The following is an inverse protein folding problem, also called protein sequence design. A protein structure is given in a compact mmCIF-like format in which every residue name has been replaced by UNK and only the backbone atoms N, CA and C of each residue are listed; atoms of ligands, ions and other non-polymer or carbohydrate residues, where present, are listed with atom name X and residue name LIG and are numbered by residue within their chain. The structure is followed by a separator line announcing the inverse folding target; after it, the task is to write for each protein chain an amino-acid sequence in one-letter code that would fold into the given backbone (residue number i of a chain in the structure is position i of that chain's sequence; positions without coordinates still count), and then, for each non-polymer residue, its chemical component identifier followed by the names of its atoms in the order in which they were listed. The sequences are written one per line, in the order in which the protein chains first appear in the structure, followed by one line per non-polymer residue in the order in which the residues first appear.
data_IF_307890213556
#
_entry.id   IF_307890213556
#
_cell.length_a   1.000
_cell.length_b   1.000
_cell.length_c   1.000
_cell.angle_alpha   90.00
_cell.angle_beta   90.00
_cell.angle_gamma   90.00
#
_symmetry.space_group_name_H-M   'P 1'
#
loop_
_entity.id
_entity.type
_entity.pdbx_description
1 polymer ?
#
# COMPACT_ATOMS: atom_id res chain seq x y z
N UNK A 1 -24.51 36.47 -35.83
CA UNK A 1 -23.67 34.92 -35.14
C UNK A 1 -25.03 34.12 -34.99
N UNK A 2 -26.26 34.29 -35.51
CA UNK A 2 -27.27 33.12 -35.37
C UNK A 2 -27.41 31.82 -36.67
N UNK A 3 -27.04 31.90 -37.92
CA UNK A 3 -26.79 31.29 -38.78
C UNK A 3 -26.02 30.18 -39.17
N UNK A 4 -24.99 30.18 -38.09
CA UNK A 4 -24.33 29.12 -37.96
C UNK A 4 -24.16 27.58 -37.09
N UNK A 5 -25.32 27.20 -36.40
CA UNK A 5 -25.71 26.28 -35.31
C UNK A 5 -27.17 25.95 -36.05
N UNK A 6 -27.60 25.92 -37.61
CA UNK A 6 -28.36 25.25 -38.06
C UNK A 6 -27.85 24.30 -39.24
N UNK A 7 -27.10 24.47 -39.37
CA UNK A 7 -26.03 23.75 -40.57
C UNK A 7 -25.55 22.67 -40.04
N UNK A 8 -25.22 22.26 -38.71
CA UNK A 8 -24.19 21.53 -38.20
C UNK A 8 -24.97 20.49 -37.71
N UNK A 9 -26.68 20.57 -37.32
CA UNK A 9 -27.64 19.71 -36.94
C UNK A 9 -28.52 18.99 -38.30
N UNK A 10 -27.91 18.93 -39.06
CA UNK A 10 -28.49 18.49 -40.07
C UNK A 10 -27.53 17.73 -41.28
N UNK A 11 -26.25 17.55 -40.85
CA UNK A 11 -25.30 16.74 -41.36
C UNK A 11 -25.08 15.23 -40.17
N UNK A 12 -26.22 15.29 -39.20
CA UNK A 12 -25.82 13.90 -38.38
C UNK A 12 -27.31 12.97 -38.25
N UNK A 13 -28.41 13.76 -39.08
CA UNK A 13 -29.37 12.92 -39.51
C UNK A 13 -29.65 11.88 -40.88
N UNK A 14 -28.62 11.75 -41.63
CA UNK A 14 -28.33 11.26 -42.79
C UNK A 14 -27.30 10.25 -43.21
N UNK A 15 -27.11 9.98 -42.05
CA UNK A 15 -26.10 8.56 -42.20
C UNK A 15 -26.71 7.14 -41.24
N UNK A 16 -27.89 7.41 -40.70
CA UNK A 16 -28.73 6.05 -40.39
C UNK A 16 -29.66 6.02 -41.50
N UNK A 17 -29.18 5.48 -42.57
CA UNK A 17 -30.59 4.73 -43.55
C UNK A 17 -29.44 4.67 -44.95
N UNK A 18 -28.98 3.59 -45.39
CA UNK A 18 -28.69 2.71 -46.33
C UNK A 18 -27.40 1.68 -45.97
N UNK A 19 -27.87 0.72 -45.76
CA UNK A 19 -26.82 -0.47 -45.62
C UNK A 19 -28.20 -1.78 -45.48
N UNK A 20 -28.88 -1.79 -45.91
CA UNK A 20 -29.57 -3.42 -46.27
C UNK A 20 -29.74 -4.40 -47.80
N UNK A 21 -29.09 -4.80 -47.81
CA UNK A 21 -28.63 -6.38 -48.45
C UNK A 21 -27.62 -7.04 -48.94
N UNK A 22 -27.12 -7.94 -47.52
CA UNK A 22 -25.96 -8.65 -47.79
C UNK A 22 -26.95 -9.99 -47.68
N UNK A 23 -26.22 -10.91 -48.14
CA UNK A 23 -26.82 -12.83 -48.64
C UNK A 23 -26.93 -13.19 -47.36
N UNK A 24 -28.01 -14.18 -46.96
CA UNK A 24 -28.63 -14.88 -46.38
C UNK A 24 -27.17 -15.84 -45.79
N UNK A 25 -27.59 -15.99 -44.54
CA UNK A 25 -26.08 -17.08 -43.81
C UNK A 25 -26.24 -18.49 -44.19
N UNK A 26 -25.43 -19.16 -44.84
CA UNK A 26 -25.82 -20.83 -44.60
C UNK A 26 -25.75 -20.97 -43.08
N UNK A 27 -26.39 -22.26 -42.90
CA UNK A 27 -26.80 -22.94 -41.76
C UNK A 27 -25.35 -23.55 -41.10
N UNK A 28 -24.85 -23.58 -39.86
CA UNK A 28 -23.64 -24.42 -39.69
C UNK A 28 -24.23 -25.86 -39.26
N UNK A 29 -23.75 -26.98 -39.44
CA UNK A 29 -24.41 -28.11 -38.42
C UNK A 29 -24.75 -28.25 -37.24
N UNK A 30 -25.83 -28.41 -37.11
CA UNK A 30 -26.06 -29.40 -35.88
C UNK A 30 -25.45 -30.09 -35.43
N UNK A 31 -24.92 -30.42 -33.95
CA UNK A 31 -23.95 -32.10 -33.42
C UNK A 31 -25.31 -32.83 -33.25
N UNK A 32 -25.18 -34.20 -34.13
CA UNK A 32 -26.21 -34.67 -34.10
C UNK A 32 -26.81 -35.56 -32.87
N UNK A 33 -27.82 -35.85 -32.19
CA UNK A 33 -28.05 -36.37 -30.95
C UNK A 33 -27.91 -38.05 -30.70
N UNK A 34 -27.12 -38.73 -30.19
CA UNK A 34 -27.34 -39.57 -30.08
C UNK A 34 -28.37 -41.03 -29.36
N UNK A 35 -28.18 -42.35 -30.32
CA UNK A 35 -29.53 -42.73 -30.23
C UNK A 35 -29.68 -43.45 -28.75
N UNK A 36 -31.57 -43.62 -28.28
CA UNK A 36 -31.93 -43.92 -27.19
C UNK A 36 -31.76 -45.14 -27.10
N UNK A 37 -30.72 -46.09 -25.96
CA UNK A 37 -30.87 -47.05 -25.22
C UNK A 37 -31.86 -47.91 -25.41
N UNK A 38 -32.34 -48.61 -25.44
CA UNK A 38 -33.58 -49.52 -25.18
C UNK A 38 -34.64 -49.79 -23.74
N UNK A 39 -35.67 -49.83 -23.61
CA UNK A 39 -35.96 -49.94 -22.38
C UNK A 39 -35.96 -51.46 -22.24
N UNK A 40 -35.78 -51.99 -21.03
CA UNK A 40 -36.51 -53.03 -20.48
C UNK A 40 -37.64 -53.51 -20.22
N UNK A 41 -37.68 -54.58 -20.30
CA UNK A 41 -39.37 -55.23 -19.96
C UNK A 41 -40.25 -55.11 -18.75
N UNK A 42 -41.64 -55.12 -18.46
CA UNK A 42 -41.96 -55.04 -17.90
C UNK A 42 -41.93 -56.10 -16.96
N UNK A 43 -41.58 -56.06 -15.59
CA UNK A 43 -41.51 -57.27 -14.14
C UNK A 43 -42.49 -57.06 -13.49
N UNK A 44 -43.38 -57.65 -13.33
CA UNK A 44 -44.38 -57.92 -12.35
C UNK A 44 -44.75 -57.26 -10.97
N UNK A 45 -45.33 -56.48 -10.40
CA UNK A 45 -45.33 -56.39 -9.13
C UNK A 45 -45.96 -57.45 -8.41
N UNK A 46 -44.97 -57.33 -7.11
CA UNK A 46 -45.53 -58.75 -5.77
C UNK A 46 -46.19 -57.60 -4.70
N UNK A 47 -47.13 -58.07 -4.50
CA UNK A 47 -48.04 -57.58 -2.91
C UNK A 47 -47.50 -57.63 -1.39
N UNK A 48 -47.00 -56.12 -0.94
CA UNK A 48 -46.22 -55.67 0.50
C UNK A 48 -46.60 -56.78 1.22
N UNK A 49 -45.16 -57.43 1.88
CA UNK A 49 -45.60 -58.34 3.12
C UNK A 49 -45.47 -56.85 4.17
N UNK A 50 -46.08 -57.30 5.27
CA UNK A 50 -46.70 -56.56 6.52
C UNK A 50 -45.52 -55.94 7.35
N UNK A 51 -45.65 -54.95 8.00
CA UNK A 51 -44.80 -54.06 8.76
C UNK A 51 -43.61 -54.70 10.09
N UNK A 52 -42.55 -54.94 9.64
CA UNK A 52 -41.42 -54.78 10.60
C UNK A 52 -41.51 -53.29 11.50
N UNK A 53 -40.96 -53.50 12.42
CA UNK A 53 -40.66 -52.39 13.54
C UNK A 53 -40.09 -51.56 13.30
N UNK A 54 -40.19 -50.63 13.42
CA UNK A 54 -39.14 -48.95 13.10
C UNK A 54 -38.19 -49.37 13.96
N UNK A 55 -36.89 -49.62 13.42
CA UNK A 55 -35.36 -49.29 13.90
C UNK A 55 -35.52 -47.97 14.60
N UNK A 56 -34.88 -47.45 15.77
CA UNK A 56 -34.86 -46.09 16.53
C UNK A 56 -33.84 -45.29 15.63
N UNK A 57 -34.06 -44.06 15.18
CA UNK A 57 -32.60 -43.42 14.92
C UNK A 57 -31.76 -43.39 15.54
N UNK A 58 -30.45 -43.49 15.34
CA UNK A 58 -29.70 -42.90 16.49
C UNK A 58 -29.52 -41.34 16.39
N UNK A 59 -29.40 -40.71 17.93
CA UNK A 59 -29.57 -39.61 18.13
C UNK A 59 -28.84 -39.01 17.59
N UNK A 60 -29.30 -37.51 16.67
CA UNK A 60 -28.40 -36.68 16.18
C UNK A 60 -27.69 -35.82 17.19
N UNK A 61 -25.99 -35.68 16.58
CA UNK A 61 -25.04 -35.45 17.30
C UNK A 61 -25.36 -34.27 17.52
N UNK A 62 -25.97 -33.64 19.16
CA UNK A 62 -25.76 -32.14 19.35
C UNK A 62 -24.78 -31.13 19.40
N UNK A 63 -25.19 -30.21 18.00
CA UNK A 63 -24.30 -29.17 17.50
C UNK A 63 -23.38 -28.62 18.76
N UNK A 64 -22.59 -28.97 19.06
CA UNK A 64 -21.75 -27.86 20.27
C UNK A 64 -21.42 -26.80 19.31
N UNK A 65 -22.34 -25.58 20.53
CA UNK A 65 -22.17 -24.14 20.07
C UNK A 65 -20.94 -23.63 19.37
N UNK A 66 -20.63 -23.64 18.52
CA UNK A 66 -19.25 -22.88 18.14
C UNK A 66 -19.27 -21.31 18.53
N UNK A 67 -18.20 -21.43 19.33
CA UNK A 67 -18.43 -20.17 20.25
C UNK A 67 -18.30 -18.99 19.67
N UNK A 68 -18.82 -17.75 19.96
CA UNK A 68 -19.18 -16.78 18.94
C UNK A 68 -17.72 -15.57 19.12
N UNK A 69 -17.45 -15.32 17.77
CA UNK A 69 -16.24 -14.85 17.71
C UNK A 69 -16.03 -13.65 18.83
N UNK A 70 -14.86 -13.11 19.44
CA UNK A 70 -15.17 -11.64 20.39
C UNK A 70 -15.55 -10.81 19.35
N UNK A 71 -16.41 -9.67 19.93
CA UNK A 71 -16.89 -8.55 19.32
C UNK A 71 -16.38 -7.29 19.73
N UNK A 72 -16.20 -6.37 19.23
CA UNK A 72 -15.83 -4.97 19.70
C UNK A 72 -16.75 -4.41 19.88
N UNK A 73 -16.17 -4.04 21.33
CA UNK A 73 -17.25 -3.10 22.70
C UNK A 73 -16.31 -1.81 22.95
N UNK A 74 -16.62 -0.95 22.70
CA UNK A 74 -16.73 0.74 23.28
C UNK A 74 -18.00 0.90 24.27
N UNK A 75 -17.26 1.44 25.46
CA UNK A 75 -17.97 2.39 25.98
C UNK A 75 -18.37 3.94 25.57
N UNK A 76 -17.86 4.65 25.14
CA UNK A 76 -17.82 6.05 23.92
C UNK A 76 -17.32 5.50 23.37
N UNK A 77 -18.11 6.54 21.90
CA UNK A 77 -16.80 6.42 20.34
C UNK A 77 -15.87 6.53 20.78
N UNK A 78 -14.91 5.69 19.89
CA UNK A 78 -13.76 6.02 19.26
C UNK A 78 -13.45 7.44 18.53
N UNK A 79 -12.43 8.49 18.51
CA UNK A 79 -12.09 9.47 17.42
C UNK A 79 -11.09 9.11 17.38
N UNK A 80 -10.72 8.94 15.85
CA UNK A 80 -9.21 9.06 15.36
C UNK A 80 -9.34 10.26 14.29
N UNK A 81 -8.26 10.65 14.38
CA UNK A 81 -7.24 11.51 13.49
C UNK A 81 -6.65 11.44 12.72
N UNK A 82 -7.38 11.05 11.26
CA UNK A 82 -6.23 11.07 9.71
C UNK A 82 -5.69 12.49 9.77
N UNK A 83 -4.43 12.93 9.69
CA UNK A 83 -3.54 13.85 8.91
C UNK A 83 -3.23 13.34 7.65
N UNK A 84 -3.28 13.68 6.57
CA UNK A 84 -2.86 13.63 4.97
C UNK A 84 -2.75 14.79 4.28
N UNK A 85 -2.29 14.73 2.90
CA UNK A 85 -1.85 15.38 2.04
C UNK A 85 -2.93 15.27 0.94
N UNK A 86 -3.90 16.20 1.34
CA UNK A 86 -4.50 16.46 0.31
C UNK A 86 -4.57 17.79 -0.66
N UNK A 87 -3.38 18.37 -0.79
CA UNK A 87 -3.19 19.57 -1.55
C UNK A 87 -1.13 19.49 -1.07
N UNK A 88 -0.83 20.29 -2.28
CA UNK A 88 1.08 19.90 -2.17
C UNK A 88 1.80 18.53 -3.09
N UNK A 89 2.81 18.80 -3.00
CA UNK A 89 3.80 17.78 -3.72
C UNK A 89 3.29 16.21 -3.58
N UNK A 90 2.94 16.06 -2.69
CA UNK A 90 2.86 14.65 -2.25
C UNK A 90 0.67 14.55 -2.37
N UNK A 91 -0.06 15.31 -2.70
CA UNK A 91 -1.38 14.92 -3.05
C UNK A 91 -2.09 13.67 -3.72
N UNK A 92 -1.17 13.08 -4.61
CA UNK A 92 -0.90 12.16 -5.18
C UNK A 92 -1.43 11.01 -4.06
N UNK A 93 -0.73 10.87 -3.11
CA UNK A 93 -0.35 9.89 -2.01
C UNK A 93 -1.34 9.96 -1.00
N UNK A 94 -1.62 11.58 -0.27
CA UNK A 94 -2.67 11.53 0.25
C UNK A 94 -3.86 11.28 0.06
N UNK A 95 -4.13 11.60 -1.26
CA UNK A 95 -5.38 10.82 -1.76
C UNK A 95 -5.90 9.46 -1.50
N UNK A 96 -4.80 8.86 -1.87
CA UNK A 96 -3.97 7.10 -1.71
C UNK A 96 -4.42 6.69 -0.21
N UNK A 97 -4.05 7.03 0.96
CA UNK A 97 -3.88 7.14 2.18
C UNK A 97 -5.66 7.36 2.83
N UNK A 98 -6.15 8.51 2.36
CA UNK A 98 -8.05 8.86 2.66
C UNK A 98 -8.46 8.09 2.48
N UNK A 99 -8.30 7.36 0.93
CA UNK A 99 -9.45 6.22 0.42
C UNK A 99 -9.11 5.41 0.96
N UNK A 100 -8.31 4.60 1.11
CA UNK A 100 -7.99 3.60 1.72
C UNK A 100 -7.82 3.45 3.13
N UNK A 101 -7.53 4.33 3.97
CA UNK A 101 -8.00 3.97 5.23
C UNK A 101 -9.57 4.12 5.51
N UNK A 102 -10.35 4.82 5.58
CA UNK A 102 -11.63 4.57 5.44
C UNK A 102 -12.34 3.88 4.63
N UNK A 103 -12.18 3.49 3.46
CA UNK A 103 -12.40 1.71 3.20
C UNK A 103 -12.01 0.79 3.77
N UNK A 104 -10.69 1.10 4.33
CA UNK A 104 -10.47 -0.10 6.22
C UNK A 104 -11.47 -0.32 7.07
N UNK A 105 -12.11 1.33 7.30
CA UNK A 105 -12.98 0.75 8.60
C UNK A 105 -14.46 0.35 7.66
N UNK A 106 -14.62 0.52 6.26
CA UNK A 106 -15.91 0.16 5.90
C UNK A 106 -15.70 -1.59 5.60
N UNK A 107 -14.55 -1.91 5.32
CA UNK A 107 -14.26 -3.22 5.30
C UNK A 107 -14.57 -4.00 6.40
N UNK A 108 -13.94 -3.51 7.66
CA UNK A 108 -13.99 -4.01 9.04
C UNK A 108 -15.87 -3.87 10.11
N UNK A 109 -16.48 -2.90 9.30
CA UNK A 109 -17.93 -2.35 9.98
C UNK A 109 -18.74 -3.43 8.70
N UNK A 110 -18.43 -3.96 8.03
CA UNK A 110 -18.65 -4.73 7.19
C UNK A 110 -20.07 -3.65 6.22
N UNK A 111 -20.29 -1.81 6.15
CA UNK A 111 -20.94 -1.83 5.79
C UNK A 111 -20.37 -0.01 5.20
N UNK A 112 -20.86 0.52 4.17
CA UNK A 112 -20.21 1.89 4.13
C UNK A 112 -20.75 2.75 5.36
N UNK A 113 -19.94 3.82 6.05
CA UNK A 113 -19.87 4.45 7.09
C UNK A 113 -20.71 5.45 6.92
N UNK A 114 -21.18 6.22 7.32
CA UNK A 114 -21.91 8.15 7.10
C UNK A 114 -21.18 8.88 8.32
N UNK A 115 -21.03 9.95 7.15
CA UNK A 115 -20.00 11.13 7.19
C UNK A 115 -18.73 10.98 8.14
N UNK A 116 -18.00 9.62 7.59
CA UNK A 116 -16.41 9.05 7.97
C UNK A 116 -17.01 8.82 9.79
N UNK A 117 -18.22 8.17 10.02
CA UNK A 117 -18.62 6.75 11.14
C UNK A 117 -18.87 5.77 10.91
N UNK A 118 -18.60 4.72 11.60
CA UNK A 118 -18.61 3.41 11.14
C UNK A 118 -19.07 2.51 12.50
N UNK A 119 -20.07 1.84 12.49
CA UNK A 119 -20.20 0.87 13.30
C UNK A 119 -19.39 -0.69 12.34
N UNK A 120 -18.27 -0.50 13.87
CA UNK A 120 -17.59 -1.78 13.83
C UNK A 120 -18.04 -2.78 15.13
N UNK A 121 -18.89 -3.71 14.93
CA UNK A 121 -19.54 -4.73 15.91
C UNK A 121 -20.44 -3.85 17.42
N UNK A 122 -20.10 -3.43 18.01
CA UNK A 122 -20.99 -3.13 18.99
C UNK A 122 -20.13 -1.49 19.19
N UNK A 123 -19.01 -1.13 18.49
CA UNK A 123 -18.58 0.00 18.92
C UNK A 123 -18.85 1.24 18.01
N UNK A 124 -18.38 2.22 18.03
CA UNK A 124 -18.53 3.41 17.17
C UNK A 124 -16.95 4.14 16.74
N UNK A 125 -16.83 4.42 15.32
CA UNK A 125 -15.52 4.71 15.28
C UNK A 125 -15.95 5.74 14.09
N UNK A 126 -15.23 7.34 14.76
CA UNK A 126 -15.32 8.65 14.49
C UNK A 126 -14.05 8.97 14.16
N UNK A 127 -14.27 9.09 12.64
CA UNK A 127 -12.94 9.56 11.58
C UNK A 127 -12.97 10.77 11.39
N UNK A 128 -11.85 11.87 11.83
CA UNK A 128 -11.74 13.06 11.41
C UNK A 128 -10.47 13.21 10.89
N UNK A 129 -10.69 14.20 9.77
CA UNK A 129 -9.19 14.39 8.77
C UNK A 129 -9.18 15.46 8.16
N UNK A 130 -7.92 15.86 8.61
CA UNK A 130 -7.00 17.06 8.20
C UNK A 130 -6.42 17.10 7.27
N UNK A 131 -5.89 18.42 6.16
CA UNK A 131 -5.14 18.35 5.71
C UNK A 131 -3.79 19.00 5.99
N UNK A 132 -2.42 18.98 6.06
CA UNK A 132 -0.80 19.57 6.38
C UNK A 132 -0.24 19.99 5.03
N UNK A 133 -0.75 19.72 3.82
CA UNK A 133 -0.63 19.94 2.78
C UNK A 133 1.06 19.62 2.17
N UNK A 134 1.44 18.75 3.16
CA UNK A 134 2.82 18.27 4.05
C UNK A 134 3.90 18.93 4.45
N UNK A 135 3.29 19.87 4.71
CA UNK A 135 4.13 21.03 5.44
C UNK A 135 3.72 21.30 7.12
N UNK A 136 5.28 21.13 7.38
CA UNK A 136 5.33 20.73 8.80
C UNK A 136 4.94 21.75 9.87
N UNK A 137 4.69 22.95 9.89
CA UNK A 137 4.06 24.09 10.42
C UNK A 137 2.14 23.70 10.21
N UNK A 138 2.02 23.44 9.56
CA UNK A 138 0.51 23.03 9.50
C UNK A 138 -0.16 21.73 10.02
N UNK A 139 0.84 20.34 9.54
CA UNK A 139 0.66 19.46 10.45
C UNK A 139 0.89 19.62 11.90
N UNK A 140 1.49 20.74 12.57
CA UNK A 140 1.58 21.11 14.20
C UNK A 140 0.26 21.64 14.39
N UNK A 141 -0.64 23.05 13.17
CA UNK A 141 -1.57 22.91 14.08
C UNK A 141 -2.48 22.23 13.98
N UNK A 142 -2.87 21.67 12.89
CA UNK A 142 -3.55 20.45 12.54
C UNK A 142 -4.03 19.49 13.55
N UNK A 143 -2.54 18.81 13.94
CA UNK A 143 -2.66 18.05 15.16
C UNK A 143 -3.23 18.42 16.49
N UNK A 144 -2.54 19.57 17.17
CA UNK A 144 -2.82 20.38 18.32
C UNK A 144 -4.84 20.39 17.98
N UNK A 145 -5.20 21.16 16.70
CA UNK A 145 -6.93 20.87 16.63
C UNK A 145 -7.44 19.44 16.52
N UNK A 146 -6.93 18.86 16.50
CA UNK A 146 -7.12 17.47 16.31
C UNK A 146 -7.42 16.66 17.72
N UNK A 147 -6.03 17.02 18.50
CA UNK A 147 -6.42 16.80 20.05
C UNK A 147 -7.16 17.87 20.93
N UNK A 148 -6.74 18.77 20.86
CA UNK A 148 -7.40 19.91 21.76
C UNK A 148 -8.86 20.08 21.54
N UNK A 149 -9.07 20.37 20.10
CA UNK A 149 -10.89 20.33 19.82
C UNK A 149 -11.41 19.48 19.50
N UNK A 150 -10.86 18.17 18.79
CA UNK A 150 -11.67 17.13 18.16
C UNK A 150 -11.58 15.90 19.70
N UNK A 151 -10.87 16.12 20.38
CA UNK A 151 -10.26 15.33 21.47
C UNK A 151 -10.67 13.69 20.78
N UNK A 152 -9.58 13.58 20.15
CA UNK A 152 -9.10 12.20 19.10
C UNK A 152 -8.73 11.62 20.32
N UNK A 153 -8.49 10.11 20.16
CA UNK A 153 -8.05 9.50 21.00
C UNK A 153 -6.74 8.56 20.28
N UNK A 154 -6.58 8.71 18.71
CA UNK A 154 -5.49 7.66 17.76
C UNK A 154 -5.57 8.84 17.08
N UNK A 155 -3.83 9.07 17.01
CA UNK A 155 -3.44 9.89 15.43
C UNK A 155 -3.34 8.60 14.37
N UNK A 156 -3.96 9.48 13.03
CA UNK A 156 -2.87 8.71 11.79
C UNK A 156 -2.34 9.81 11.04
N UNK A 157 -1.25 8.75 10.22
CA UNK A 157 -0.66 10.12 9.39
C UNK A 157 0.95 10.17 9.48
N UNK A 158 1.98 10.91 9.19
CA UNK A 158 1.19 11.78 7.59
C UNK A 158 2.07 11.28 6.16
N UNK A 159 1.65 11.57 5.37
CA UNK A 159 2.77 11.15 3.73
C UNK A 159 3.94 11.95 4.17
N UNK A 160 4.53 13.10 4.51
CA UNK A 160 5.89 13.79 4.36
C UNK A 160 6.26 13.11 6.12
N UNK A 161 7.93 12.77 5.76
CA UNK A 161 8.27 12.16 6.48
C UNK A 161 9.02 13.75 7.54
N UNK A 162 9.13 14.22 6.97
CA UNK A 162 9.67 15.43 8.18
C UNK A 162 8.44 15.91 9.09
N UNK A 163 7.05 15.74 8.02
CA UNK A 163 5.82 16.27 8.90
C UNK A 163 5.81 15.27 9.61
N UNK A 164 5.96 13.93 9.56
CA UNK A 164 5.29 12.86 10.47
C UNK A 164 6.58 13.01 11.92
N UNK A 165 7.95 13.48 11.88
CA UNK A 165 8.65 13.69 12.97
C UNK A 165 8.70 14.74 13.70
N UNK A 166 7.64 15.92 13.25
CA UNK A 166 6.83 16.70 13.88
C UNK A 166 5.30 16.35 14.63
N UNK A 167 4.52 15.47 14.18
CA UNK A 167 3.46 14.84 14.91
C UNK A 167 3.67 14.16 15.66
N UNK A 168 5.36 12.91 15.36
CA UNK A 168 5.17 12.10 16.75
C UNK A 168 5.67 12.49 17.87
N UNK A 169 6.11 13.67 17.59
CA UNK A 169 6.60 14.63 18.87
C UNK A 169 5.32 15.36 19.65
N UNK A 170 4.79 15.61 18.49
CA UNK A 170 3.21 16.09 19.38
C UNK A 170 2.27 15.35 19.95
N UNK A 171 2.00 14.03 19.10
CA UNK A 171 1.69 12.85 19.65
C UNK A 171 2.27 12.47 21.12
N UNK A 172 3.62 12.33 21.17
CA UNK A 172 4.23 11.84 22.70
C UNK A 172 4.27 13.10 23.60
N UNK A 173 4.44 13.92 23.62
CA UNK A 173 4.03 15.06 24.22
C UNK A 173 2.49 14.98 25.11
N UNK A 174 1.40 14.76 24.33
CA UNK A 174 -0.03 14.78 24.30
C UNK A 174 -0.78 12.95 24.42
N UNK A 175 0.58 12.37 24.85
CA UNK A 175 0.24 11.03 25.16
C UNK A 175 -1.02 10.38 24.37
N UNK A 176 -0.54 10.69 23.03
CA UNK A 176 -1.25 10.06 22.05
C UNK A 176 -0.74 9.07 21.18
N UNK A 177 -1.27 7.89 20.85
CA UNK A 177 -0.95 7.01 19.71
C UNK A 177 -0.97 7.43 18.72
N UNK A 178 0.11 7.16 17.78
CA UNK A 178 0.51 7.59 16.88
C UNK A 178 0.42 6.32 16.05
N UNK A 179 -0.43 5.82 14.47
CA UNK A 179 0.06 5.22 13.40
C UNK A 179 0.08 5.97 12.43
N UNK A 180 1.71 5.78 12.18
CA UNK A 180 2.48 6.39 10.39
C UNK A 180 2.03 5.33 9.46
N UNK A 181 1.44 6.21 8.59
CA UNK A 181 1.14 5.35 7.43
C UNK A 181 1.23 6.84 6.52
N UNK A 182 1.62 7.29 4.93
CA UNK A 182 2.99 6.35 4.61
C UNK A 182 4.23 6.49 5.37
N UNK A 183 4.78 7.90 5.75
CA UNK A 183 6.08 8.19 5.56
C UNK A 183 6.66 6.82 5.74
N UNK A 184 8.20 6.99 5.59
CA UNK A 184 8.85 5.84 4.90
C UNK A 184 10.47 6.04 6.12
N UNK A 185 10.55 7.50 6.59
CA UNK A 185 11.99 7.73 6.99
C UNK A 185 12.41 6.99 8.08
N UNK A 186 13.55 6.22 8.18
CA UNK A 186 14.45 5.06 8.85
C UNK A 186 14.04 5.91 10.50
N UNK A 187 13.99 7.35 10.89
CA UNK A 187 14.36 8.06 11.79
C UNK A 187 13.17 7.94 12.71
N UNK A 188 11.88 7.75 12.52
CA UNK A 188 10.47 7.57 12.41
C UNK A 188 10.55 6.47 14.03
N UNK A 189 11.43 5.33 13.80
CA UNK A 189 11.35 4.53 14.87
C UNK A 189 13.10 3.96 14.77
N UNK A 190 13.62 4.68 14.17
CA UNK A 190 15.23 4.48 14.46
C UNK A 190 14.78 5.60 16.01
N UNK A 191 16.17 6.73 15.60
CA UNK A 191 16.83 7.68 16.25
C UNK A 191 15.65 8.56 17.18
N UNK A 192 14.37 8.60 16.42
CA UNK A 192 13.17 9.59 16.79
C UNK A 192 12.18 8.61 17.52
N UNK A 193 12.60 7.59 17.60
CA UNK A 193 11.78 6.49 18.03
C UNK A 193 10.95 6.82 19.43
N UNK A 194 9.63 6.73 20.09
CA UNK A 194 9.14 6.55 21.34
C UNK A 194 7.89 5.70 21.33
N UNK A 195 7.49 5.24 22.33
CA UNK A 195 6.73 4.27 22.91
C UNK A 195 5.06 4.45 22.34
N UNK A 196 4.87 5.73 22.08
CA UNK A 196 3.31 6.09 21.55
C UNK A 196 3.38 5.90 19.94
N UNK A 197 4.52 5.34 19.17
CA UNK A 197 4.30 5.33 17.79
C UNK A 197 4.61 4.24 17.13
N UNK A 198 3.57 4.16 16.25
CA UNK A 198 3.98 2.63 15.66
C UNK A 198 3.65 3.08 14.21
N UNK A 199 4.40 2.05 13.20
CA UNK A 199 4.17 2.20 11.83
C UNK A 199 3.10 0.77 11.06
N UNK A 200 2.25 0.71 9.87
CA UNK A 200 1.43 0.28 9.18
C UNK A 200 2.76 0.04 7.98
N UNK A 201 2.95 1.35 7.82
CA UNK A 201 4.00 1.46 6.59
C UNK A 201 5.21 0.65 6.45
N UNK A 202 5.85 0.59 5.83
CA UNK A 202 7.66 -0.09 5.11
C UNK A 202 8.49 1.23 5.37
N UNK A 203 9.58 0.93 6.08
CA UNK A 203 10.49 1.90 5.81
C UNK A 203 11.50 1.93 4.69
N UNK A 204 12.67 3.47 4.69
CA UNK A 204 13.22 3.13 3.73
C UNK A 204 14.55 1.58 3.48
N UNK A 205 15.06 1.04 4.56
CA UNK A 205 15.58 -0.01 4.85
C UNK A 205 14.58 -1.24 4.13
N UNK A 206 13.59 -1.52 4.06
CA UNK A 206 12.77 -2.46 3.50
C UNK A 206 12.87 -2.00 2.23
N UNK A 207 12.75 -0.82 1.44
CA UNK A 207 12.84 -0.43 0.32
C UNK A 207 14.28 -1.09 -0.53
N UNK A 208 15.28 -0.41 0.44
CA UNK A 208 16.54 -0.75 -0.39
C UNK A 208 16.78 -2.14 0.04
N UNK A 209 16.59 -2.52 0.71
CA UNK A 209 17.08 -4.49 1.26
C UNK A 209 16.47 -5.11 -0.01
N UNK A 210 15.00 -4.84 -0.34
CA UNK A 210 14.35 -5.15 -1.85
C UNK A 210 15.18 -4.88 -2.83
N UNK A 211 15.60 -3.76 -2.58
CA UNK A 211 16.08 -3.27 -4.27
C UNK A 211 17.45 -3.65 -4.19
N UNK A 212 18.37 -3.53 -3.69
CA UNK A 212 19.95 -3.61 -3.54
C UNK A 212 19.93 -5.44 -4.06
N UNK A 213 19.39 -5.87 -3.29
CA UNK A 213 19.16 -7.61 -4.16
C UNK A 213 20.03 -7.70 -5.19
N UNK A 214 18.24 -7.34 -6.03
CA UNK A 214 18.97 -7.41 -7.63
C UNK A 214 19.76 -6.43 -8.24
N UNK A 215 20.03 -5.51 -7.58
CA UNK A 215 20.82 -4.33 -8.26
C UNK A 215 21.72 -4.87 -7.91
N UNK A 216 22.34 -5.24 -6.91
CA UNK A 216 24.13 -5.78 -7.32
C UNK A 216 24.33 -7.20 -7.77
N UNK A 217 23.58 -7.72 -8.01
CA UNK A 217 23.89 -8.64 -9.14
C UNK A 217 23.66 -7.94 -10.40
N UNK A 218 23.78 -7.02 -10.65
CA UNK A 218 23.72 -6.99 -12.47
C UNK A 218 24.75 -5.48 -12.52
N UNK A 219 25.31 -4.35 -11.61
CA UNK A 219 25.75 -3.40 -10.95
C UNK A 219 26.74 -3.89 -9.90
N UNK A 220 27.69 -2.74 -10.05
CA UNK A 220 28.86 -3.19 -8.87
C UNK A 220 28.83 -1.62 -8.22
N UNK A 221 28.93 -0.19 -9.25
CA UNK A 221 29.11 1.27 -9.43
C UNK A 221 28.19 1.96 -8.93
N UNK A 222 27.72 2.47 -8.10
CA UNK A 222 26.61 3.05 -7.52
C UNK A 222 27.05 4.94 -7.52
N UNK A 223 25.66 5.93 -8.28
CA UNK A 223 25.44 7.05 -7.33
C UNK A 223 24.40 7.38 -7.35
N UNK A 224 23.85 8.67 -6.35
CA UNK A 224 22.53 8.44 -5.97
C UNK A 224 22.15 9.90 -5.87
N UNK A 225 21.01 9.94 -6.32
CA UNK A 225 19.83 11.12 -5.80
C UNK A 225 18.75 10.96 -4.97
N UNK A 226 18.64 11.78 -3.82
CA UNK A 226 17.65 11.97 -3.30
C UNK A 226 17.15 13.14 -3.05
N UNK A 227 15.69 13.53 -2.51
CA UNK A 227 15.55 14.63 -1.87
C UNK A 227 15.81 15.18 -0.38
N UNK A 228 16.00 16.30 -0.56
CA UNK A 228 16.87 17.25 0.74
C UNK A 228 16.01 17.37 1.97
N UNK A 229 15.45 15.97 2.46
CA UNK A 229 14.61 15.91 3.37
C UNK A 229 14.75 14.74 4.31
N UNK A 230 14.02 14.33 5.21
CA UNK A 230 14.24 13.28 5.78
C UNK A 230 13.61 11.64 5.19
N UNK A 231 12.92 11.68 4.63
CA UNK A 231 12.74 10.72 3.41
C UNK A 231 13.73 10.34 3.01
N UNK A 232 14.13 11.25 1.91
CA UNK A 232 15.59 11.01 1.03
C UNK A 232 17.02 11.04 1.50
N UNK A 233 17.12 11.69 3.02
CA UNK A 233 18.67 10.80 3.69
C UNK A 233 18.82 10.17 4.31
N UNK A 234 16.75 9.37 4.63
CA UNK A 234 16.74 7.85 5.32
C UNK A 234 16.96 6.77 3.89
N UNK A 235 16.56 7.10 2.94
CA UNK A 235 16.73 6.49 2.15
C UNK A 235 18.33 6.17 1.41
N UNK A 236 18.87 7.95 1.15
CA UNK A 236 20.16 7.54 0.47
C UNK A 236 20.99 6.73 1.48
N UNK A 237 20.54 6.36 3.16
CA UNK A 237 21.48 6.07 3.88
C UNK A 237 21.43 4.44 3.59
N UNK A 238 19.96 4.45 3.74
CA UNK A 238 19.80 2.52 3.36
C UNK A 238 20.15 2.01 2.40
N UNK A 239 20.00 2.91 1.17
CA UNK A 239 20.86 2.50 -0.36
C UNK A 239 21.95 2.14 0.01
N UNK A 240 22.87 3.42 0.63
CA UNK A 240 24.48 2.75 0.67
C UNK A 240 24.44 1.88 1.74
N UNK A 241 23.94 1.46 2.57
CA UNK A 241 23.86 0.24 3.53
C UNK A 241 23.68 -0.68 2.65
N UNK A 242 22.81 -0.77 2.35
CA UNK A 242 22.29 -2.49 1.73
C UNK A 242 23.04 -2.56 0.68
N UNK A 243 23.36 -1.81 -0.70
CA UNK A 243 23.94 -1.87 -1.81
C UNK A 243 25.26 -2.53 -1.33
N UNK A 244 26.02 -2.03 -0.29
CA UNK A 244 27.09 -2.59 -0.20
C UNK A 244 27.32 -3.44 0.63
N UNK A 245 26.16 -3.63 1.26
CA UNK A 245 26.55 -5.01 2.10
C UNK A 245 26.11 -6.27 1.13
N UNK A 246 25.26 -5.78 -0.13
CA UNK A 246 25.06 -7.17 -1.15
C UNK A 246 26.64 -6.78 -2.22
N UNK A 247 27.41 -6.19 -2.09
CA UNK A 247 28.47 -6.04 -2.85
C UNK A 247 28.79 -4.30 -3.64
N UNK A 248 27.56 -3.71 -3.45
CA UNK A 248 27.89 -2.50 -4.71
C UNK A 248 29.04 -1.44 -3.92
N UNK A 249 29.17 -0.45 -4.71
CA UNK A 249 30.11 0.79 -4.09
C UNK A 249 29.08 2.34 -4.74
N UNK A 250 29.16 2.87 -4.19
CA UNK A 250 28.79 4.44 -4.21
C UNK A 250 30.37 5.56 -4.91
N UNK A 251 30.08 5.44 -6.23
CA UNK A 251 31.54 6.00 -6.58
C UNK A 251 31.73 7.86 -5.78
N UNK A 252 30.76 8.33 -5.55
CA UNK A 252 31.07 9.46 -5.12
C UNK A 252 29.76 9.78 -4.16
N UNK A 253 29.63 11.02 -3.51
CA UNK A 253 29.13 11.15 -2.46
C UNK A 253 27.43 11.55 -2.87
N UNK A 254 26.24 11.36 -1.54
CA UNK A 254 24.73 11.42 -2.01
C UNK A 254 24.54 12.55 -2.42
N UNK A 255 23.73 12.98 -3.62
CA UNK A 255 23.41 13.88 -4.17
C UNK A 255 21.72 14.46 -3.82
N UNK A 256 21.91 15.63 -2.90
CA UNK A 256 20.43 16.19 -2.27
C UNK A 256 20.04 17.02 -2.99
N UNK A 257 18.82 17.23 -3.63
CA UNK A 257 17.94 18.40 -4.06
C UNK A 257 17.01 18.59 -3.57
N UNK A 258 16.77 20.04 -3.37
CA UNK A 258 15.06 20.62 -2.26
C UNK A 258 13.95 19.59 -3.22
N UNK A 259 13.13 19.16 -2.47
CA UNK A 259 11.81 18.49 -2.80
C UNK A 259 10.98 19.11 -3.81
N UNK A 260 11.16 20.37 -4.44
CA UNK A 260 10.18 21.33 -4.91
C UNK A 260 10.94 21.78 -6.58
N UNK A 261 12.08 20.89 -6.24
CA UNK A 261 13.10 20.88 -8.04
C UNK A 261 12.52 20.81 -8.67
N UNK A 262 12.26 21.37 -9.85
CA UNK A 262 11.97 21.82 -11.44
C UNK A 262 12.98 21.11 -12.42
N UNK A 263 14.23 21.84 -12.02
CA UNK A 263 14.73 21.91 -12.61
C UNK A 263 16.69 21.02 -12.56
N UNK A 264 16.45 19.88 -13.36
CA UNK A 264 16.99 18.91 -12.83
C UNK A 264 19.02 18.59 -13.67
N UNK A 265 19.29 19.82 -14.41
CA UNK A 265 20.34 19.72 -14.96
C UNK A 265 21.54 19.61 -14.21
N UNK A 266 21.78 20.59 -13.17
CA UNK A 266 23.18 20.40 -12.30
C UNK A 266 23.43 19.18 -11.67
N UNK A 267 22.34 18.28 -11.25
CA UNK A 267 21.96 16.83 -10.45
C UNK A 267 22.49 16.12 -11.75
N UNK A 268 22.01 16.04 -12.89
CA UNK A 268 22.56 15.27 -14.06
C UNK A 268 23.95 14.72 -14.34
N UNK A 269 24.16 16.53 -14.89
CA UNK A 269 25.44 16.46 -14.83
C UNK A 269 26.39 16.08 -13.88
N UNK A 270 26.59 16.02 -12.45
CA UNK A 270 26.51 15.41 -11.57
C UNK A 270 26.82 13.76 -11.42
N UNK A 271 25.75 13.28 -12.19
CA UNK A 271 25.45 12.02 -12.19
C UNK A 271 26.10 11.99 -13.32
N UNK A 272 26.36 12.12 -14.63
CA UNK A 272 26.89 11.78 -15.79
C UNK A 272 28.87 11.57 -15.72
N UNK A 273 28.93 12.70 -15.03
CA UNK A 273 30.32 12.68 -14.38
C UNK A 273 30.86 11.93 -13.56
N UNK A 274 30.11 10.93 -12.85
CA UNK A 274 30.22 9.83 -11.97
C UNK A 274 31.16 9.23 -11.99
N UNK A 275 30.72 8.56 -13.22
CA UNK A 275 31.74 6.89 -13.20
C UNK A 275 30.85 6.01 -12.93
N UNK A 276 29.34 5.77 -12.66
CA UNK A 276 28.60 5.29 -12.00
C UNK A 276 28.30 4.05 -13.13
N UNK A 277 27.93 2.97 -12.56
CA UNK A 277 26.69 2.08 -14.20
C UNK A 277 25.75 2.39 -14.04
N UNK A 278 25.06 2.23 -12.49
CA UNK A 278 23.85 2.62 -12.43
C UNK A 278 23.60 3.91 -11.44
N UNK A 279 22.62 4.72 -11.31
CA UNK A 279 22.05 5.69 -11.03
C UNK A 279 20.82 5.52 -9.89
N UNK A 280 20.81 5.58 -8.32
CA UNK A 280 20.07 5.15 -7.73
C UNK A 280 18.99 6.73 -7.04
N UNK A 281 17.78 6.04 -7.28
CA UNK A 281 17.12 7.45 -7.26
C UNK A 281 15.99 6.86 -5.58
N UNK A 282 15.90 8.07 -4.81
CA UNK A 282 15.06 7.87 -3.71
C UNK A 282 14.21 9.17 -4.29
N UNK A 283 12.92 9.25 -5.11
CA UNK A 283 12.17 10.23 -4.78
C UNK A 283 10.73 9.73 -4.77
N UNK A 284 9.30 11.02 -4.36
CA UNK A 284 8.42 10.58 -4.57
C UNK A 284 7.17 11.91 -5.30
N UNK A 285 6.35 11.81 -5.52
CA UNK A 285 5.90 12.95 -5.79
C UNK A 285 5.96 13.61 -7.27
N UNK A 286 5.82 15.10 -7.32
CA UNK A 286 5.87 15.25 -8.65
C UNK A 286 7.42 15.69 -9.10
N UNK A 287 8.26 15.42 -8.34
CA UNK A 287 9.63 15.85 -8.85
C UNK A 287 10.18 14.96 -9.86
N UNK A 288 9.10 13.29 -9.42
CA UNK A 288 9.88 12.19 -9.88
C UNK A 288 10.23 12.82 -12.05
N UNK A 289 8.64 12.64 -12.34
CA UNK A 289 8.73 12.97 -13.91
C UNK A 289 9.80 13.66 -14.68
N UNK A 290 9.88 15.03 -13.78
CA UNK A 290 10.79 16.23 -14.27
C UNK A 290 12.45 15.66 -14.58
N UNK A 291 12.47 15.09 -13.24
CA UNK A 291 14.07 14.40 -12.80
C UNK A 291 14.42 13.69 -14.14
N UNK A 292 13.44 12.64 -14.35
CA UNK A 292 13.76 11.67 -15.63
C UNK A 292 13.79 12.13 -16.84
N UNK A 293 12.49 13.22 -16.99
CA UNK A 293 12.96 13.90 -18.56
C UNK A 293 14.14 14.41 -18.63
N UNK A 294 14.76 15.24 -17.58
CA UNK A 294 16.03 15.74 -18.25
C UNK A 294 16.97 14.62 -17.84
N UNK A 295 17.04 13.57 -17.26
CA UNK A 295 18.02 12.88 -17.21
C UNK A 295 17.95 12.12 -18.75
N UNK A 296 16.65 11.83 -19.57
CA UNK A 296 16.86 11.55 -20.84
C UNK A 296 17.14 12.61 -21.47
N UNK A 297 16.84 13.61 -21.88
CA UNK A 297 16.87 15.17 -22.42
C UNK A 297 18.80 15.22 -22.52
N UNK A 298 19.61 14.78 -21.27
CA UNK A 298 20.59 14.98 -20.80
C UNK A 298 21.72 13.59 -21.49
N UNK A 299 20.92 13.05 -22.10
CA UNK A 299 21.53 11.23 -22.29
C UNK A 299 22.17 10.51 -21.07
N UNK A 300 21.26 10.81 -20.02
CA UNK A 300 21.90 9.71 -18.46
C UNK A 300 21.20 8.76 -18.66
N UNK A 301 20.17 8.26 -19.12
CA UNK A 301 19.27 7.08 -19.76
C UNK A 301 20.13 6.53 -20.63
N UNK A 302 21.05 6.72 -21.49
CA UNK A 302 22.16 6.09 -22.46
C UNK A 302 23.39 5.76 -21.89
N UNK A 303 24.06 6.00 -20.82
CA UNK A 303 25.12 5.77 -20.72
C UNK A 303 25.25 5.06 -18.97
N UNK A 304 24.20 5.57 -18.02
CA UNK A 304 23.66 4.86 -16.75
C UNK A 304 22.24 4.30 -16.60
N UNK A 305 22.25 3.18 -16.02
CA UNK A 305 21.20 2.41 -15.69
C UNK A 305 20.22 2.77 -14.65
N UNK A 306 18.98 3.20 -15.01
CA UNK A 306 17.96 3.83 -13.61
C UNK A 306 17.80 2.87 -12.76
N UNK A 307 18.44 2.94 -11.90
CA UNK A 307 18.01 1.98 -10.29
C UNK A 307 16.95 2.38 -9.27
N UNK A 308 15.65 2.25 -9.82
CA UNK A 308 14.76 3.12 -8.89
C UNK A 308 13.87 2.00 -8.75
N UNK A 309 13.06 1.59 -7.26
CA UNK A 309 12.27 0.89 -7.00
C UNK A 309 10.68 1.68 -7.78
N UNK A 310 9.86 1.24 -8.40
CA UNK A 310 8.48 1.93 -8.84
C UNK A 310 7.92 2.36 -7.87
N UNK A 311 7.65 3.43 -8.53
CA UNK A 311 7.44 4.56 -7.34
C UNK A 311 5.34 4.81 -6.75
N UNK A 312 4.96 4.77 -8.16
CA UNK A 312 3.51 4.55 -8.23
C UNK A 312 3.07 4.34 -9.65
N UNK A 313 1.95 3.97 -9.77
CA UNK A 313 1.11 3.44 -11.30
C UNK A 313 1.57 4.63 -12.41
N UNK A 314 1.15 6.18 -12.11
CA UNK A 314 1.58 7.14 -13.05
C UNK A 314 3.46 7.18 -13.35
N UNK A 315 3.66 7.06 -12.54
CA UNK A 315 5.84 6.92 -13.18
C UNK A 315 5.95 5.31 -14.03
N UNK A 316 4.82 5.09 -13.97
CA UNK A 316 5.37 2.93 -14.67
C UNK A 316 6.19 3.43 -16.52
N UNK A 317 5.52 4.57 -17.62
CA UNK A 317 5.86 4.51 -18.53
C UNK A 317 6.51 4.96 -18.54
N UNK A 318 7.57 5.52 -17.28
CA UNK A 318 9.31 6.24 -17.31
C UNK A 318 10.16 4.58 -17.18
N UNK A 319 9.61 3.71 -17.24
CA UNK A 319 10.15 2.17 -17.16
C UNK A 319 10.02 1.60 -18.45
N UNK A 320 9.56 2.24 -19.90
CA UNK A 320 10.03 1.70 -20.80
C UNK A 320 11.63 1.13 -21.31
N UNK A 321 11.92 1.89 -21.05
CA UNK A 321 13.05 1.03 -20.94
C UNK A 321 13.98 -0.07 -20.32
N UNK A 322 13.13 -0.41 -19.46
CA UNK A 322 13.39 -1.24 -18.90
C UNK A 322 12.47 -2.55 -18.79
N UNK A 323 11.87 -2.62 -19.78
CA UNK A 323 11.12 -3.14 -20.23
C UNK A 323 11.52 -4.99 -19.76
N UNK A 324 11.09 -6.22 -19.63
CA UNK A 324 12.06 -7.43 -19.65
C UNK A 324 12.64 -7.31 -17.99
N UNK A 325 13.04 -6.40 -17.48
CA UNK A 325 13.97 -6.24 -16.09
C UNK A 325 13.00 -6.62 -14.85
N UNK A 326 13.89 -6.53 -13.95
CA UNK A 326 12.83 -6.69 -12.74
C UNK A 326 13.48 -5.28 -11.65
N UNK A 327 12.59 -5.28 -11.21
CA UNK A 327 12.31 -3.76 -9.98
C UNK A 327 12.10 -4.55 -8.57
N UNK A 328 12.25 -3.66 -7.79
CA UNK A 328 11.60 -3.60 -6.24
C UNK A 328 10.27 -2.89 -6.48
N UNK A 329 8.66 -3.03 -5.80
CA UNK A 329 7.67 -2.64 -5.43
C UNK A 329 6.93 -3.22 -4.44
N UNK A 330 6.75 -2.12 -3.31
CA UNK A 330 6.06 -2.35 -2.39
C UNK A 330 5.12 -2.84 -2.52
N UNK A 331 3.71 -2.89 -3.35
CA UNK A 331 2.70 -3.40 -3.65
C UNK A 331 1.95 -3.08 -5.05
N UNK A 332 1.58 -3.84 -5.84
CA UNK A 332 0.70 -3.62 -6.93
C UNK A 332 -0.39 -4.59 -6.82
N UNK A 333 -1.53 -4.21 -6.87
CA UNK A 333 -2.36 -4.53 -6.73
C UNK A 333 -2.76 -6.06 -7.41
N UNK A 334 -2.42 -6.60 -8.08
CA UNK A 334 -2.42 -7.78 -8.93
C UNK A 334 -1.48 -8.41 -8.15
N UNK A 335 -0.99 -9.06 -7.58
CA UNK A 335 0.62 -9.48 -6.70
C UNK A 335 -0.14 -10.84 -5.84
N UNK A 336 -0.68 -9.40 -4.70
CA UNK A 336 -1.37 -10.27 -2.87
C UNK A 336 -2.50 -11.07 -3.95
N UNK A 337 -2.83 -12.47 -3.87
CA UNK A 337 -3.88 -13.21 -3.87
C UNK A 337 -4.27 -13.67 -2.62
N UNK A 338 -5.53 -12.79 -1.99
CA UNK A 338 -6.15 -12.71 -0.49
C UNK A 338 -7.54 -12.21 -0.14
N UNK A 339 -8.56 -12.48 -0.07
CA UNK A 339 -9.90 -11.68 0.11
C UNK A 339 -9.37 -9.81 0.55
N UNK A 340 -8.86 -9.88 1.90
CA UNK A 340 -8.73 -8.33 1.80
C UNK A 340 -8.19 -7.51 0.35
N UNK A 341 -7.21 -7.43 -0.40
CA UNK A 341 -6.49 -7.44 -1.10
C UNK A 341 -7.45 -7.45 -2.37
N UNK A 342 -8.87 -8.09 -2.77
CA UNK A 342 -9.61 -8.84 -3.52
C UNK A 342 -10.55 -7.59 -3.18
N UNK A 343 -11.03 -7.12 -2.21
CA UNK A 343 -11.99 -6.13 -1.79
C UNK A 343 -11.30 -5.11 -1.68
N UNK A 344 -9.97 -4.81 -1.94
CA UNK A 344 -10.12 -3.23 -1.88
C UNK A 344 -9.62 -3.09 -3.16
N UNK A 345 -9.27 -4.10 -3.93
CA UNK A 345 -9.20 -3.67 -5.26
C UNK A 345 -10.74 -3.80 -5.70
N UNK A 346 -12.20 -4.09 -5.54
CA UNK A 346 -13.08 -3.93 -6.01
C UNK A 346 -13.58 -2.97 -5.50
N UNK A 347 -13.49 -2.15 -4.37
CA UNK A 347 -13.76 -1.13 -4.22
C UNK A 347 -13.47 0.61 -4.57
N UNK A 348 -11.83 0.12 -4.38
CA UNK A 348 -11.09 1.37 -4.96
C UNK A 348 -11.50 1.46 -6.83
N UNK A 349 -11.61 0.22 -7.39
CA UNK A 349 -12.05 0.23 -8.97
C UNK A 349 -13.52 1.09 -8.95
N UNK A 350 -14.19 0.57 -7.98
CA UNK A 350 -15.85 0.71 -8.50
C UNK A 350 -15.92 2.62 -8.45
N UNK A 351 -15.40 3.33 -7.38
CA UNK A 351 -15.28 4.44 -6.79
C UNK A 351 -14.56 5.29 -7.65
N UNK A 352 -13.17 5.24 -7.95
CA UNK A 352 -12.13 5.83 -8.54
C UNK A 352 -11.70 5.71 -9.74
N UNK A 353 -12.30 4.72 -10.28
CA UNK A 353 -11.98 3.93 -11.87
C UNK A 353 -10.55 3.55 -12.13
N UNK A 354 -9.44 3.74 -11.10
CA UNK A 354 -8.51 3.05 -11.11
C UNK A 354 -8.50 2.06 -9.71
N UNK A 355 -7.29 0.98 -10.18
CA UNK A 355 -6.79 -0.08 -9.19
C UNK A 355 -6.55 1.18 -7.86
N UNK A 356 -6.06 0.14 -6.74
CA UNK A 356 -5.29 0.26 -5.48
C UNK A 356 -3.69 0.69 -6.23
N UNK A 357 -3.25 1.55 -5.51
CA UNK A 357 -1.76 1.62 -5.60
C UNK A 357 -0.97 1.49 -4.33
N UNK A 358 0.76 1.59 -4.40
CA UNK A 358 1.11 1.94 -2.96
C UNK A 358 1.15 1.98 -1.86
N UNK A 359 0.27 2.79 -1.45
CA UNK A 359 -0.32 3.87 -0.15
C UNK A 359 -1.60 3.14 0.28
N UNK A 360 -2.20 2.66 -1.08
CA UNK A 360 -3.73 2.00 -0.55
C UNK A 360 -3.96 0.81 0.42
N UNK A 361 -2.83 0.08 0.23
CA UNK A 361 -2.49 -0.87 1.12
C UNK A 361 -2.00 -0.82 2.59
N UNK A 362 -1.16 0.05 2.98
CA UNK A 362 -0.51 0.58 3.78
C UNK A 362 -1.73 1.17 4.69
N UNK A 363 -2.64 2.14 3.80
CA UNK A 363 -3.66 2.70 4.77
C UNK A 363 -4.52 1.55 5.52
N UNK A 364 -5.53 0.95 4.79
CA UNK A 364 -6.38 0.53 5.22
C UNK A 364 -5.22 -0.81 6.35
N UNK A 365 -4.06 -1.23 6.15
CA UNK A 365 -3.11 -1.66 7.36
C UNK A 365 -3.51 -0.71 8.58
N UNK A 366 -3.16 0.50 8.67
CA UNK A 366 -3.62 1.27 9.54
C UNK A 366 -4.94 1.38 10.28
N UNK A 367 -6.35 1.16 9.72
CA UNK A 367 -7.31 0.75 9.94
C UNK A 367 -7.57 -1.06 10.87
N UNK A 368 -7.01 -1.54 10.15
CA UNK A 368 -6.80 -3.47 10.42
C UNK A 368 -6.28 -3.19 12.02
N UNK A 369 -5.26 -2.58 11.92
CA UNK A 369 -3.99 -2.25 13.16
C UNK A 369 -4.92 -1.83 13.81
N UNK A 370 -5.19 -1.18 13.69
CA UNK A 370 -6.05 -0.09 15.47
C UNK A 370 -7.00 -0.96 15.56
N UNK A 371 -7.88 -1.11 14.96
CA UNK A 371 -8.90 -2.61 15.31
C UNK A 371 -8.59 -3.49 15.69
N UNK A 372 -7.91 -4.17 15.59
CA UNK A 372 -7.24 -5.47 16.09
C UNK A 372 -6.29 -5.22 17.44
N UNK A 373 -5.94 -4.23 17.55
CA UNK A 373 -5.53 -3.35 19.47
C UNK A 373 -6.58 -3.16 20.21
N UNK A 374 -7.55 -2.63 19.55
CA UNK A 374 -8.72 -2.16 20.26
C UNK A 374 -9.54 -3.69 20.69
N UNK A 375 -9.80 -4.74 20.00
CA UNK A 375 -9.97 -6.48 20.41
C UNK A 375 -9.23 -6.52 21.38
N UNK A 376 -7.98 -6.44 21.67
CA UNK A 376 -7.28 -6.68 22.66
C UNK A 376 -6.86 -6.17 23.52
N UNK A 377 -7.88 -4.78 23.59
CA UNK A 377 -8.02 -3.85 24.77
C UNK A 377 -9.15 -3.83 25.39
N UNK A 378 -10.19 -4.76 25.02
CA UNK A 378 -11.99 -4.75 25.36
C UNK A 378 -12.60 -3.31 24.75
N UNK A 379 -11.79 -2.51 23.99
CA UNK A 379 -12.16 -1.40 23.14
C UNK A 379 -11.99 -0.10 23.62
N UNK A 380 -10.55 -0.42 24.83
CA UNK A 380 -9.47 0.87 25.45
C UNK A 380 -9.15 1.55 24.47
N UNK A 381 -9.36 2.46 24.09
CA UNK A 381 -8.54 3.26 23.11
C UNK A 381 -7.35 3.87 24.04
N UNK A 382 -7.33 4.05 25.31
CA UNK A 382 -6.02 4.69 26.48
C UNK A 382 -4.59 4.37 25.58
N UNK A 383 -3.73 5.11 25.71
CA UNK A 383 -2.49 4.99 25.26
C UNK A 383 -2.00 3.27 25.60
N UNK A 384 -1.56 3.88 27.59
CA UNK A 384 -1.44 2.99 28.35
C UNK A 384 -1.37 1.39 28.02
N UNK A 385 -2.59 0.98 27.39
CA UNK A 385 -3.65 -0.16 26.81
C UNK A 385 -3.01 -0.40 25.92
N UNK A 386 -2.69 0.60 24.53
CA UNK A 386 -3.05 0.09 23.57
C UNK A 386 -1.68 0.18 22.64
N UNK A 387 -0.66 0.73 23.51
CA UNK A 387 0.97 0.51 23.50
C UNK A 387 1.22 -1.13 23.53
N UNK A 388 0.75 -1.64 25.19
CA UNK A 388 1.10 -3.01 25.21
C UNK A 388 0.27 -4.00 24.00
N UNK A 389 -1.22 -3.88 23.80
CA UNK A 389 -1.38 -4.32 22.91
C UNK A 389 -1.10 -4.39 21.23
N UNK A 390 -0.07 -3.17 21.22
CA UNK A 390 0.14 -3.33 19.73
C UNK A 390 1.47 -3.66 19.56
N UNK A 391 2.73 -4.03 20.89
CA UNK A 391 3.53 -4.18 20.92
C UNK A 391 3.00 -6.11 20.44
N UNK A 392 4.23 -6.30 18.68
CA UNK A 392 3.99 -7.80 18.63
C UNK A 392 2.27 -8.07 18.11
N UNK A 393 2.04 -7.14 17.74
CA UNK A 393 0.95 -7.87 17.30
C UNK A 393 1.06 -8.19 15.78
N UNK A 394 -0.11 -9.31 15.58
CA UNK A 394 -0.14 -9.67 14.35
C UNK A 394 -1.20 -9.65 13.72
N UNK A 395 -1.64 -9.38 12.31
CA UNK A 395 -2.60 -9.17 11.74
C UNK A 395 -2.13 -9.66 10.07
N UNK A 396 -3.88 -9.76 9.25
CA UNK A 396 -4.00 -10.13 8.09
C UNK A 396 -4.27 -8.38 7.22
N UNK A 397 -4.00 -7.77 6.09
CA UNK A 397 -4.09 -7.13 5.59
C UNK A 397 -3.71 -6.87 3.71
N UNK A 398 -3.85 -6.23 2.63
CA UNK A 398 -4.03 -6.61 1.39
C UNK A 398 -2.71 -6.93 1.55
N UNK A 399 -1.64 -7.41 1.54
CA UNK A 399 -0.44 -7.84 1.48
C UNK A 399 -0.30 -9.03 2.02
N UNK A 400 -1.09 -9.38 3.23
CA UNK A 400 -1.00 -10.59 3.88
C UNK A 400 -0.49 -10.06 5.53
N UNK A 401 0.42 -11.54 6.06
CA UNK A 401 0.38 -10.93 7.18
C UNK A 401 1.19 -9.90 7.59
N UNK A 402 1.00 -8.85 8.32
CA UNK A 402 1.98 -7.85 9.17
C UNK A 402 2.25 -8.19 10.54
N UNK A 403 3.45 -7.95 10.48
CA UNK A 403 4.24 -8.18 12.39
C UNK A 403 4.83 -6.87 12.69
N UNK A 404 4.14 -6.44 13.92
CA UNK A 404 4.43 -5.13 14.11
C UNK A 404 5.80 -5.77 15.51
N UNK A 405 6.79 -5.62 14.90
CA UNK A 405 8.30 -5.75 15.80
C UNK A 405 8.26 -4.91 17.14
N UNK A 406 8.03 -5.70 18.30
CA UNK A 406 8.22 -4.96 19.64
C UNK A 406 9.05 -3.84 20.02
N UNK A 407 10.49 -4.20 19.62
CA UNK A 407 11.85 -3.48 19.89
C UNK A 407 11.37 -2.44 19.40
N UNK A 408 10.80 -1.60 18.09
CA UNK A 408 11.28 -0.74 17.54
C UNK A 408 10.01 -0.06 16.98
N UNK A 409 9.01 -0.94 16.60
CA UNK A 409 7.42 -0.91 16.12
C UNK A 409 7.64 -0.71 14.88
N UNK A 410 8.52 -1.38 14.04
CA UNK A 410 8.42 -1.54 12.62
C UNK A 410 7.52 -2.61 12.32
N UNK A 411 6.53 -2.30 11.19
CA UNK A 411 5.79 -3.70 10.74
C UNK A 411 6.93 -4.32 9.24
N UNK A 412 6.85 -5.37 9.89
CA UNK A 412 7.43 -6.33 9.12
C UNK A 412 6.92 -7.08 8.57
N UNK A 413 6.44 -6.95 7.09
CA UNK A 413 5.55 -7.12 5.67
C UNK A 413 6.21 -7.77 4.90
N UNK A 414 5.52 -8.05 3.70
CA UNK A 414 6.02 -8.17 2.39
C UNK A 414 6.28 -7.05 1.40
N UNK A 415 7.10 -7.68 0.42
CA UNK A 415 7.49 -6.51 -0.19
C UNK A 415 7.81 -7.73 -1.66
N UNK A 416 7.89 -6.84 -3.09
CA UNK A 416 7.60 -7.67 -4.29
C UNK A 416 8.78 -6.98 -5.24
N UNK A 417 9.42 -8.35 -6.06
CA UNK A 417 10.15 -7.83 -6.88
C UNK A 417 9.26 -8.34 -8.05
N UNK A 418 9.52 -7.32 -9.15
CA UNK A 418 8.65 -8.03 -10.24
C UNK A 418 9.32 -7.86 -11.83
N UNK A 419 8.68 -8.31 -12.38
CA UNK A 419 9.23 -7.82 -13.98
C UNK A 419 8.41 -7.24 -14.44
N UNK A 420 8.98 -6.54 -15.25
CA UNK A 420 8.37 -5.03 -16.37
C UNK A 420 8.26 -5.37 -17.10
N UNK A 421 6.65 -6.00 -17.61
CA UNK A 421 6.30 -6.69 -19.08
C UNK A 421 5.27 -5.55 -19.65
N UNK A 422 4.61 -4.56 -19.53
CA UNK A 422 3.95 -4.02 -19.83
C UNK A 422 4.31 -2.54 -19.08
N UNK A 423 3.81 -1.40 -19.91
CA UNK A 423 3.95 0.38 -19.48
C UNK A 423 2.64 0.93 -19.56
N UNK A 424 1.94 0.80 -20.46
CA UNK A 424 0.73 1.50 -21.14
C UNK A 424 -0.61 0.15 -20.90
N UNK A 425 -0.11 -0.66 -20.29
CA UNK A 425 -1.95 -1.46 -20.00
C UNK A 425 -2.38 -0.61 -19.40
N UNK A 426 -3.85 -0.74 -19.73
CA UNK A 426 -4.83 0.73 -19.35
C UNK A 426 -5.26 0.08 -18.53
N UNK A 427 -5.66 -0.93 -18.27
CA UNK A 427 -5.76 -2.13 -16.76
C UNK A 427 -4.44 -2.10 -15.72
N UNK A 428 -3.66 -1.39 -16.12
CA UNK A 428 -2.30 -1.57 -15.00
C UNK A 428 -1.89 -2.31 -14.94
N UNK A 429 -2.05 -3.56 -16.00
CA UNK A 429 -0.96 -5.06 -15.82
C UNK A 429 0.21 -4.86 -15.92
N UNK A 430 1.23 -4.28 -15.49
CA UNK A 430 2.23 -3.96 -16.31
C UNK A 430 3.58 -5.22 -15.41
N UNK A 431 3.02 -5.64 -14.44
CA UNK A 431 3.57 -6.42 -14.10
C UNK A 431 3.39 -8.10 -13.30
N UNK A 432 4.39 -8.51 -13.92
CA UNK A 432 4.77 -10.32 -13.42
C UNK A 432 5.37 -10.00 -12.01
N UNK A 433 5.06 -11.39 -11.14
CA UNK A 433 5.73 -11.34 -9.63
C UNK A 433 7.26 -12.27 -9.95
N UNK A 434 8.01 -12.18 -10.30
CA UNK A 434 9.26 -13.05 -10.08
C UNK A 434 9.76 -13.56 -8.36
N UNK A 435 9.31 -13.04 -7.52
CA UNK A 435 9.22 -13.45 -5.78
C UNK A 435 8.77 -12.17 -4.97
N UNK A 436 8.21 -12.52 -3.72
CA UNK A 436 7.68 -11.61 -2.78
C UNK A 436 9.68 -12.00 -1.60
N UNK A 437 9.57 -10.64 -0.98
CA UNK A 437 10.57 -10.73 -0.22
C UNK A 437 9.84 -10.47 1.36
N UNK A 438 10.40 -10.33 2.42
CA UNK A 438 9.96 -10.03 3.09
C UNK A 438 11.21 -9.69 4.42
N UNK A 439 11.80 -7.98 4.07
CA UNK A 439 13.05 -7.29 4.70
C UNK A 439 12.91 -6.92 5.79
N UNK A 440 13.99 -7.56 6.69
CA UNK A 440 14.09 -6.96 8.07
C UNK A 440 15.24 -5.47 8.59
N UNK A 441 14.79 -5.03 8.86
CA UNK A 441 15.61 -3.66 8.77
C UNK A 441 16.33 -3.42 10.03
N UNK A 442 17.86 -2.93 9.96
CA UNK A 442 18.36 -3.32 11.41
C UNK A 442 17.46 -2.42 12.63
N UNK A 443 17.79 -2.64 13.81
CA UNK A 443 17.17 -1.46 14.60
C UNK A 443 18.16 -0.50 15.01
N UNK A 444 17.73 0.66 14.86
CA UNK A 444 18.42 2.21 14.28
C UNK A 444 17.52 3.21 15.97
N UNK A 445 17.40 2.58 17.15
CA UNK A 445 16.91 2.87 18.37
C UNK A 445 18.47 4.17 18.81
N UNK A 446 17.67 4.76 19.58
CA UNK A 446 19.49 5.51 20.11
C UNK A 446 20.08 4.67 21.07
N UNK A 447 21.07 5.35 21.39
CA UNK A 447 22.27 4.45 22.07
C UNK A 447 21.59 3.94 23.83
N UNK A 448 20.38 5.00 24.45
CA UNK A 448 20.10 4.73 25.25
C UNK A 448 18.72 3.80 25.42
N UNK A 449 18.86 3.37 24.28
CA UNK A 449 17.17 2.16 24.26
C UNK A 449 18.00 1.32 23.60
N UNK A 450 19.27 0.72 22.91
CA UNK A 450 20.07 -0.10 22.46
C UNK A 450 19.42 -1.24 22.87
N UNK A 451 19.17 -1.21 24.39
CA UNK A 451 19.01 -3.05 24.52
C UNK A 451 17.66 -3.33 24.39
N UNK A 452 16.59 -2.81 24.08
CA UNK A 452 15.38 -3.01 23.31
C UNK A 452 15.63 -3.63 22.50
N UNK A 453 16.92 -2.96 21.42
CA UNK A 453 17.10 -3.66 20.14
C UNK A 453 17.57 -5.55 20.08
N UNK A 454 17.60 -6.58 21.17
CA UNK A 454 18.03 -7.65 21.48
C UNK A 454 18.99 -8.24 20.72
N UNK A 455 18.53 -8.77 19.68
CA UNK A 455 19.63 -9.82 18.51
C UNK A 455 19.56 -9.00 17.14
N UNK A 456 18.73 -8.15 16.66
CA UNK A 456 18.75 -6.99 16.08
C UNK A 456 20.41 -6.73 15.24
N UNK A 457 20.56 -6.72 14.28
CA UNK A 457 21.63 -5.61 13.40
C UNK A 457 21.46 -4.32 14.09
N UNK A 458 22.49 -3.63 15.04
CA UNK A 458 22.24 -2.40 15.60
C UNK A 458 22.83 -1.50 14.36
N UNK A 459 22.47 -0.16 14.47
CA UNK A 459 22.63 0.94 13.62
C UNK A 459 23.08 0.98 12.08
N UNK A 460 23.18 -0.43 11.79
CA UNK A 460 23.29 -0.91 9.88
C UNK A 460 22.78 -2.14 9.85
N UNK A 461 22.57 -2.94 8.74
CA UNK A 461 22.62 -4.17 8.54
C UNK A 461 23.41 -5.18 8.88
N UNK A 462 24.54 -5.01 9.08
CA UNK A 462 25.79 -5.49 9.49
C UNK A 462 25.55 -5.53 10.63
N UNK A 463 25.76 -4.85 11.62
CA UNK A 463 25.19 -4.71 13.26
C UNK A 463 27.20 -4.27 13.53
N UNK A 464 27.74 -3.29 12.25
CA UNK A 464 29.36 -3.21 12.69
C UNK A 464 28.84 -1.81 12.87
#
# INVERSE_FOLDING_TARGET
MKTMRVLVLVLLAVSLLLAACGPAPTPTPVPTPVPPTKPPAPTVTPVPPTKAPEATKPPVPTATPVPAKPRLKCATPIKIGLITDKSGALAVYGAMTERAFLLGWEYLAGAPGKDNVFKVDDCEIQITVADDKGVVATTATVARELIEVKKVDILVGTVSSGSTATLQGIAKENKKVLVVAPAASNDITGKDFNEYTFRTSRNNYQDFINLCQYLTTRYKKFVQIAPDYAFGYGGAASARDACTKFGGTFVIDDIFAPLDTKEFTPYMDKILKSGAEAWIVTWAGAGFIPMFNTAKELGVLDKMALAASIADNATVPIYAPALGQNSGILYHYTLPKNPINDWLVEQVKARHKVPPDLFDADAMNAAIFIKEALMKTGGSASADVLIKAMEGLEFNGPKGKVYIRPEDHVAIQDMYIVKILNVTDKDFKFFELVTTTRPEPPCLLPEALKARCGKLPYGNLSGK
#
